data_IF_999127473847
#
_entry.id   IF_999127473847
#
_cell.length_a   1.000
_cell.length_b   1.000
_cell.length_c   1.000
_cell.angle_alpha   90.00
_cell.angle_beta   90.00
_cell.angle_gamma   90.00
#
_symmetry.space_group_name_H-M   'P 1'
#
loop_
_entity.id
_entity.type
_entity.pdbx_description
1 polymer ?
#
# COMPACT_ATOMS: atom_id res chain seq x y z
N UNK A 1 9.28 13.91 1.58
CA UNK A 1 7.86 13.92 1.59
C UNK A 1 7.05 15.02 1.45
N UNK A 2 6.75 15.31 -0.06
CA UNK A 2 5.82 16.33 -0.70
C UNK A 2 4.42 16.74 0.17
N UNK A 3 4.31 17.28 0.69
CA UNK A 3 2.95 17.59 1.15
C UNK A 3 2.32 18.88 0.67
N UNK A 4 1.15 19.08 -0.42
CA UNK A 4 0.25 19.93 -0.49
C UNK A 4 -0.54 20.01 0.57
N UNK A 5 -0.62 21.61 0.45
CA UNK A 5 -2.50 22.33 1.55
C UNK A 5 -2.77 23.42 0.35
N UNK A 6 -4.31 22.95 0.76
CA UNK A 6 -5.72 23.49 -0.28
C UNK A 6 -5.75 24.42 1.01
N UNK A 7 -6.35 25.71 0.67
CA UNK A 7 -7.00 26.56 1.10
C UNK A 7 -7.76 26.90 0.50
N UNK A 8 -9.28 27.66 1.32
CA UNK A 8 -10.35 28.20 0.20
C UNK A 8 -10.79 29.31 1.32
N UNK A 9 -10.74 30.44 0.75
CA UNK A 9 -12.00 31.83 1.29
C UNK A 9 -12.82 31.55 1.65
N UNK A 10 -13.71 30.92 1.20
CA UNK A 10 -15.54 30.75 1.72
C UNK A 10 -15.19 29.29 2.28
N UNK A 11 -14.60 28.92 3.04
CA UNK A 11 -14.71 27.42 3.68
C UNK A 11 -14.79 26.26 2.56
N UNK A 12 -15.35 26.63 1.80
CA UNK A 12 -15.96 25.30 1.07
C UNK A 12 -14.69 25.45 -0.34
N UNK A 13 -13.85 23.38 -0.69
CA UNK A 13 -13.30 22.90 -0.40
C UNK A 13 -14.19 22.56 -2.30
N UNK A 14 -14.20 23.00 -3.47
CA UNK A 14 -14.53 22.00 -4.58
C UNK A 14 -13.71 21.25 -5.00
N UNK A 15 -13.90 20.66 -6.35
CA UNK A 15 -13.33 19.89 -7.34
C UNK A 15 -12.18 21.15 -7.89
N UNK A 16 -13.02 22.51 -8.22
CA UNK A 16 -12.33 23.02 -9.17
C UNK A 16 -10.86 23.83 -8.32
N UNK A 17 -11.21 24.19 -6.98
CA UNK A 17 -10.01 24.83 -6.09
C UNK A 17 -9.12 23.84 -5.79
N UNK A 18 -9.07 22.52 -5.68
CA UNK A 18 -8.06 21.32 -5.70
C UNK A 18 -7.32 21.14 -6.93
N UNK A 19 -7.69 21.25 -8.23
CA UNK A 19 -7.03 21.52 -9.35
C UNK A 19 -6.27 22.38 -9.56
N UNK A 20 -6.87 23.78 -9.31
CA UNK A 20 -5.89 25.34 -9.11
C UNK A 20 -4.95 24.83 -9.10
N UNK A 21 -4.57 24.63 -7.65
CA UNK A 21 -2.98 24.27 -6.82
C UNK A 21 -2.40 23.10 -7.45
N UNK A 22 -3.18 22.17 -8.02
CA UNK A 22 -2.20 21.33 -8.68
C UNK A 22 -1.29 21.60 -9.96
N UNK A 23 -1.38 22.63 -10.43
CA UNK A 23 -0.88 22.74 -11.51
C UNK A 23 0.58 22.66 -11.92
N UNK A 24 1.38 22.87 -11.23
CA UNK A 24 2.78 22.25 -11.23
C UNK A 24 3.46 21.67 -10.14
N UNK A 25 3.16 20.44 -11.08
CA UNK A 25 4.40 19.13 -10.95
C UNK A 25 3.79 18.01 -12.26
N UNK A 26 4.32 18.19 -13.58
CA UNK A 26 3.90 16.67 -14.02
C UNK A 26 4.66 15.52 -13.75
N UNK A 27 3.97 14.54 -13.38
CA UNK A 27 4.43 13.69 -12.54
C UNK A 27 5.67 13.15 -12.80
N UNK A 28 6.92 12.69 -12.19
CA UNK A 28 7.79 12.23 -13.04
C UNK A 28 7.55 10.89 -12.80
N UNK A 29 7.12 10.22 -13.95
CA UNK A 29 7.20 8.85 -14.51
C UNK A 29 8.08 8.37 -13.16
N UNK A 30 7.39 7.63 -12.14
CA UNK A 30 8.06 6.02 -11.12
C UNK A 30 8.00 5.00 -11.90
N UNK A 31 8.76 4.35 -12.24
CA UNK A 31 8.49 3.10 -13.24
C UNK A 31 7.76 2.21 -12.27
N UNK A 32 6.79 1.92 -13.20
CA UNK A 32 5.44 0.93 -13.09
C UNK A 32 5.76 -0.34 -12.32
N UNK A 33 5.61 -0.37 -10.89
CA UNK A 33 5.90 -1.08 -9.78
C UNK A 33 5.21 -1.17 -8.98
N UNK A 34 3.20 -1.76 -9.71
CA UNK A 34 2.47 -2.06 -8.67
C UNK A 34 1.01 -1.63 -8.57
N UNK A 35 0.73 -1.42 -9.58
CA UNK A 35 -0.55 -0.64 -8.92
C UNK A 35 -1.27 -2.16 -8.27
N UNK A 36 -1.82 -2.02 -6.99
CA UNK A 36 -3.46 -2.38 -6.96
C UNK A 36 -3.95 -1.68 -5.36
N UNK A 37 -4.56 -0.88 -5.76
CA UNK A 37 -5.12 0.09 -4.94
C UNK A 37 -6.91 -0.52 -4.86
N UNK A 38 -7.01 -1.69 -5.18
CA UNK A 38 -8.34 -1.92 -5.82
C UNK A 38 -8.60 -3.30 -4.82
N UNK A 39 -9.63 -3.19 -3.51
CA UNK A 39 -9.78 -4.18 -2.83
C UNK A 39 -10.65 -4.55 -1.50
N UNK A 40 -10.19 -3.61 -1.03
CA UNK A 40 -9.92 -3.65 0.28
C UNK A 40 -11.07 -4.21 1.40
N UNK A 41 -12.28 -4.52 0.94
CA UNK A 41 -13.25 -5.46 1.32
C UNK A 41 -13.89 -6.79 1.99
N UNK A 42 -13.73 -7.43 0.65
CA UNK A 42 -14.41 -8.61 0.31
C UNK A 42 -12.74 -9.76 0.09
N UNK A 43 -11.58 -9.48 0.09
CA UNK A 43 -10.62 -10.63 -0.28
C UNK A 43 -9.73 -10.77 1.09
N UNK A 44 -10.14 -10.87 2.46
CA UNK A 44 -9.21 -10.52 3.89
C UNK A 44 -8.71 -11.74 3.77
N UNK A 45 -9.54 -12.83 4.04
CA UNK A 45 -9.35 -14.72 4.07
C UNK A 45 -8.35 -14.66 2.74
N UNK A 46 -8.92 -14.43 1.77
CA UNK A 46 -7.71 -14.94 0.30
C UNK A 46 -6.15 -13.99 0.35
N UNK A 47 -6.65 -13.10 0.86
CA UNK A 47 -5.07 -12.24 1.24
C UNK A 47 -4.11 -13.13 2.39
N UNK A 48 -5.07 -13.30 3.71
CA UNK A 48 -4.45 -13.74 4.50
C UNK A 48 -3.14 -15.14 3.96
N UNK A 49 -4.16 -15.63 3.58
CA UNK A 49 -3.84 -17.46 2.87
C UNK A 49 -2.98 -16.85 1.49
N UNK A 50 -3.10 -15.73 1.01
CA UNK A 50 -1.81 -15.81 0.05
C UNK A 50 -0.66 -15.08 0.34
N UNK A 51 -0.69 -14.11 1.78
CA UNK A 51 0.49 -14.19 2.83
C UNK A 51 1.40 -15.32 3.17
N UNK A 52 0.85 -15.79 3.73
CA UNK A 52 0.90 -17.03 4.59
C UNK A 52 2.05 -18.18 3.59
N UNK A 53 1.01 -18.22 1.99
CA UNK A 53 2.13 -19.56 1.08
C UNK A 53 3.26 -18.92 1.08
N UNK A 54 3.04 -17.74 0.96
CA UNK A 54 4.22 -16.35 0.34
C UNK A 54 5.10 -16.76 1.47
N UNK A 55 4.77 -16.40 2.71
CA UNK A 55 6.15 -16.64 3.81
C UNK A 55 6.49 -18.28 4.03
N UNK A 56 5.50 -19.06 3.98
CA UNK A 56 6.06 -20.45 3.86
C UNK A 56 6.80 -20.75 2.73
N UNK A 57 6.86 -20.39 1.19
CA UNK A 57 7.80 -20.40 0.02
C UNK A 57 9.00 -19.79 0.32
N UNK A 58 9.28 -18.55 1.88
CA UNK A 58 10.31 -18.04 1.89
C UNK A 58 10.99 -18.14 2.71
N UNK A 59 10.47 -19.41 3.67
CA UNK A 59 11.07 -19.61 4.86
C UNK A 59 11.25 -18.90 5.81
N UNK A 60 9.96 -17.99 6.00
CA UNK A 60 9.40 -16.83 6.66
C UNK A 60 10.04 -15.87 6.80
N UNK A 61 11.09 -15.83 5.91
CA UNK A 61 11.78 -14.55 5.45
C UNK A 61 11.11 -12.94 4.73
N UNK A 62 10.42 -12.30 5.72
CA UNK A 62 9.71 -11.64 4.86
C UNK A 62 10.02 -10.39 3.72
N UNK A 63 11.42 -10.27 3.96
CA UNK A 63 11.22 -9.29 2.86
C UNK A 63 11.80 -10.32 1.32
N UNK A 64 11.66 -11.49 1.60
CA UNK A 64 11.62 -12.67 0.40
C UNK A 64 10.34 -12.67 -0.28
N UNK A 65 9.03 -13.18 1.02
CA UNK A 65 8.07 -13.07 1.04
C UNK A 65 7.58 -11.81 0.27
N UNK A 66 7.95 -10.52 0.70
CA UNK A 66 7.58 -8.72 -0.13
C UNK A 66 7.77 -8.95 -1.32
N UNK A 67 9.10 -9.42 -1.74
CA UNK A 67 9.43 -9.73 -3.32
C UNK A 67 8.79 -10.61 -4.35
N UNK A 68 8.16 -11.77 -3.05
CA UNK A 68 7.20 -12.76 -4.31
C UNK A 68 5.77 -12.07 -4.60
N UNK A 69 5.10 -11.52 -3.37
CA UNK A 69 4.09 -10.67 -3.50
C UNK A 69 3.91 -9.13 -4.37
N UNK A 70 5.03 -9.37 -4.38
CA UNK A 70 5.26 -7.10 -5.36
C UNK A 70 4.93 -6.41 -4.60
N UNK A 71 5.28 -6.88 -2.91
CA UNK A 71 4.92 -5.76 -2.08
C UNK A 71 6.13 -5.56 -1.46
N UNK A 72 6.72 -3.85 -0.55
CA UNK A 72 7.41 -3.64 0.17
C UNK A 72 7.57 -4.54 1.70
N UNK A 73 8.78 -4.45 2.12
CA UNK A 73 8.81 -5.49 3.06
C UNK A 73 8.00 -4.92 4.85
N UNK A 74 7.58 -3.31 4.53
CA UNK A 74 6.93 -2.89 5.23
C UNK A 74 5.99 -2.96 5.23
N UNK A 75 5.00 -3.11 4.32
CA UNK A 75 3.10 -3.74 3.89
C UNK A 75 3.45 -5.15 4.28
N UNK A 76 3.96 -6.09 4.40
CA UNK A 76 4.32 -7.52 4.71
C UNK A 76 4.65 -7.10 6.13
N UNK A 77 5.27 -6.95 6.71
CA UNK A 77 4.68 -6.60 8.16
C UNK A 77 3.60 -5.99 8.94
N UNK A 78 3.33 -5.00 8.17
CA UNK A 78 1.83 -4.25 8.80
C UNK A 78 1.37 -5.24 8.85
N UNK A 79 0.77 -5.98 7.57
CA UNK A 79 -0.16 -7.28 7.47
C UNK A 79 -0.15 -7.84 8.28
N UNK A 80 1.29 -8.98 8.68
CA UNK A 80 1.63 -9.72 9.97
C UNK A 80 0.57 -9.80 11.13
N UNK A 81 0.99 -7.95 11.57
CA UNK A 81 0.45 -7.31 12.74
C UNK A 81 -0.82 -7.63 12.44
N UNK A 82 -1.69 -7.36 11.37
CA UNK A 82 -3.27 -6.65 11.47
C UNK A 82 -3.80 -8.20 11.43
N UNK A 83 -3.73 -8.99 10.52
CA UNK A 83 -4.01 -10.14 10.52
C UNK A 83 -3.88 -11.05 11.43
N UNK A 84 -2.99 -11.33 12.46
CA UNK A 84 -2.58 -12.09 13.43
C UNK A 84 -2.06 -13.32 13.29
N UNK A 85 -0.57 -13.07 12.14
CA UNK A 85 -0.23 -14.61 11.45
C UNK A 85 1.12 -14.90 12.52
N UNK A 86 0.58 -15.83 12.96
CA UNK A 86 1.62 -16.44 13.76
C UNK A 86 3.37 -17.15 13.43
N UNK A 87 3.80 -16.58 13.46
CA UNK A 87 5.71 -16.87 13.53
C UNK A 87 5.70 -18.66 13.88
N UNK A 88 5.99 -19.77 12.88
CA UNK A 88 6.10 -20.92 13.78
C UNK A 88 7.54 -20.53 14.79
N UNK A 89 7.46 -20.86 15.81
CA UNK A 89 8.45 -20.79 16.78
C UNK A 89 9.30 -22.20 15.99
N UNK A 90 10.47 -21.79 15.60
CA UNK A 90 11.45 -22.68 15.59
C UNK A 90 12.21 -23.44 17.11
#
# INVERSE_FOLDING_TARGET
LERSAVMSESGLIDRDVILFNHRDNPPKALPNGGQTEDGWLDNSLDERQRLIAALEKAGWVQAKAARLLGMTPRQVAYRIQIMDITMPRL
#
